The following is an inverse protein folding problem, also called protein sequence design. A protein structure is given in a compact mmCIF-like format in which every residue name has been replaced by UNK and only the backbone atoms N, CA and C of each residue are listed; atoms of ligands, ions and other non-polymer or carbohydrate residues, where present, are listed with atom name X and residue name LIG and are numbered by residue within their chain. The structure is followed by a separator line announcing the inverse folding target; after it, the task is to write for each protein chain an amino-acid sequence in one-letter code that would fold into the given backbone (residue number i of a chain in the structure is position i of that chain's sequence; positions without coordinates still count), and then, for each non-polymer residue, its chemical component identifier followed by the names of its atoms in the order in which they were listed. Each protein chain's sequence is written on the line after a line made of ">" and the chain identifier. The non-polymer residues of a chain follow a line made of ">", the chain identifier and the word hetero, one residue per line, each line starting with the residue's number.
data_IF_451605365315
#
_entry.id   IF_451605365315
#
_cell.length_a   1.000
_cell.length_b   1.000
_cell.length_c   1.000
_cell.angle_alpha   90.00
_cell.angle_beta   90.00
_cell.angle_gamma   90.00
#
_symmetry.space_group_name_H-M   'P 1'
#
loop_
_entity.id
_entity.type
_entity.pdbx_description
1 polymer ?
#
# COMPACT_ATOMS: atom_id res chain seq x y z
N UNK A 1 -2.80 -9.55 -10.02
CA UNK A 1 -2.03 -9.51 -8.89
C UNK A 1 -1.18 -10.69 -8.43
N UNK A 2 -1.14 -12.17 -9.19
CA UNK A 2 -0.03 -13.19 -8.54
C UNK A 2 0.71 -13.08 -9.34
N UNK A 3 1.47 -12.42 -10.38
CA UNK A 3 2.61 -12.55 -11.28
C UNK A 3 3.84 -12.15 -10.42
N UNK A 4 3.85 -11.05 -9.98
CA UNK A 4 4.71 -10.78 -9.14
C UNK A 4 5.24 -10.69 -7.51
N UNK A 5 4.44 -11.20 -7.18
CA UNK A 5 4.60 -11.48 -5.25
C UNK A 5 4.53 -13.05 -5.46
N UNK A 6 6.03 -13.41 -4.63
CA UNK A 6 5.95 -14.67 -4.04
C UNK A 6 5.17 -15.58 -3.75
N UNK A 7 4.09 -16.53 -3.97
CA UNK A 7 3.08 -17.32 -3.48
C UNK A 7 3.17 -18.03 -2.28
N UNK A 8 4.80 -18.40 -1.95
CA UNK A 8 4.92 -19.30 -0.82
C UNK A 8 5.84 -18.68 0.51
N UNK A 9 6.65 -17.42 -0.15
CA UNK A 9 7.51 -17.05 1.07
C UNK A 9 7.15 -15.48 1.48
N UNK A 10 6.01 -14.71 1.02
CA UNK A 10 5.53 -13.80 1.28
C UNK A 10 5.82 -13.29 2.21
N UNK A 11 6.30 -12.54 3.02
CA UNK A 11 5.77 -11.77 4.41
C UNK A 11 5.29 -10.31 4.47
N UNK A 12 4.21 -10.76 5.00
CA UNK A 12 3.55 -9.17 5.63
C UNK A 12 3.33 -8.67 6.83
N UNK A 13 3.85 -7.41 6.87
CA UNK A 13 4.17 -6.67 7.64
C UNK A 13 2.91 -5.92 8.54
N UNK A 14 1.66 -5.84 7.29
CA UNK A 14 0.37 -5.01 7.96
C UNK A 14 -0.27 -6.11 8.74
N UNK A 15 -0.45 -5.71 10.35
CA UNK A 15 -0.66 -6.31 11.14
C UNK A 15 -2.44 -6.86 11.18
N UNK A 16 -2.93 -6.33 10.58
CA UNK A 16 -4.37 -6.93 9.60
C UNK A 16 -4.22 -8.20 8.85
N UNK A 17 -3.50 -8.00 7.77
CA UNK A 17 -3.44 -8.72 6.64
C UNK A 17 -1.81 -10.15 7.14
N UNK A 18 -2.90 -11.07 7.05
CA UNK A 18 -2.36 -12.32 7.28
C UNK A 18 -0.68 -12.36 6.05
N UNK A 19 0.44 -13.44 6.56
CA UNK A 19 1.06 -13.58 5.16
C UNK A 19 0.83 -14.27 4.31
N UNK A 20 1.57 -14.52 3.14
CA UNK A 20 1.87 -14.91 1.72
C UNK A 20 0.40 -14.09 1.12
N UNK A 21 0.99 -14.49 -0.67
CA UNK A 21 0.32 -13.56 -1.13
C UNK A 21 -1.67 -13.85 -1.38
N UNK A 22 -2.04 -15.03 -1.03
CA UNK A 22 -3.11 -15.78 -0.80
C UNK A 22 -3.98 -14.99 0.04
N UNK A 23 -3.38 -14.73 1.55
CA UNK A 23 -3.85 -13.93 2.49
C UNK A 23 -4.12 -12.57 2.09
N UNK A 24 -3.60 -11.54 1.57
CA UNK A 24 -3.36 -10.30 0.63
C UNK A 24 -4.98 -10.45 0.03
N UNK A 25 -4.39 -11.09 -1.03
CA UNK A 25 -5.75 -11.23 -2.24
C UNK A 25 -7.51 -11.16 -1.31
N UNK A 26 -7.14 -11.78 -0.55
CA UNK A 26 -8.82 -12.49 0.04
C UNK A 26 -8.68 -11.16 1.40
N UNK A 27 -7.98 -10.42 1.74
CA UNK A 27 -7.88 -9.37 2.20
C UNK A 27 -8.66 -7.91 1.94
N UNK A 28 -8.10 -7.87 0.44
CA UNK A 28 -8.98 -7.12 -0.13
C UNK A 28 -9.57 -7.02 -0.61
N UNK A 29 -9.92 -8.26 -1.23
CA UNK A 29 -11.72 -8.96 -1.68
C UNK A 29 -12.67 -8.58 -0.68
N UNK A 30 -11.97 -9.13 0.83
CA UNK A 30 -13.16 -8.76 1.89
C UNK A 30 -13.59 -7.32 1.81
N UNK A 31 -12.74 -6.52 1.88
CA UNK A 31 -12.97 -5.00 2.05
C UNK A 31 -13.88 -4.19 0.85
N UNK A 32 -13.54 -4.91 0.07
CA UNK A 32 -14.35 -4.76 -1.53
C UNK A 32 -16.07 -4.87 -1.43
N UNK A 33 -16.22 -6.42 -0.99
CA UNK A 33 -17.59 -6.81 -0.36
C UNK A 33 -18.22 -6.53 0.76
N UNK A 34 -17.24 -5.56 1.62
CA UNK A 34 -17.49 -4.61 2.35
C UNK A 34 -17.89 -3.17 2.12
N UNK A 35 -17.82 -2.84 1.01
CA UNK A 35 -18.33 -1.46 0.32
C UNK A 35 -17.07 -0.32 1.29
N UNK A 36 -15.57 -0.69 1.31
CA UNK A 36 -14.56 -0.21 1.46
C UNK A 36 -13.45 -0.23 0.64
N UNK A 37 -13.48 0.06 -0.46
CA UNK A 37 -12.35 -0.58 -1.49
C UNK A 37 -11.17 0.56 -1.16
N UNK A 38 -9.98 0.01 -1.51
CA UNK A 38 -8.74 0.71 -1.75
C UNK A 38 -8.33 1.12 -3.12
N UNK A 39 -8.80 2.28 -3.01
CA UNK A 39 -8.10 3.36 -4.74
C UNK A 39 -6.75 3.84 -4.51
N UNK A 40 -5.76 3.70 -6.00
CA UNK A 40 -5.09 4.12 -5.48
C UNK A 40 -5.22 5.36 -7.14
N UNK A 41 -5.29 6.64 -6.68
CA UNK A 41 -5.52 7.73 -7.75
C UNK A 41 -3.84 8.13 -7.90
N UNK A 42 -2.83 8.00 -7.63
CA UNK A 42 -1.60 9.16 -8.01
C UNK A 42 -0.41 8.41 -7.60
N UNK A 43 0.66 8.33 -7.89
CA UNK A 43 1.72 7.69 -7.42
C UNK A 43 3.05 8.87 -7.28
N UNK A 44 3.17 9.75 -6.88
CA UNK A 44 4.45 10.67 -6.23
C UNK A 44 5.50 10.59 -6.20
N UNK A 45 5.71 8.99 -5.81
CA UNK A 45 6.69 9.13 -5.38
C UNK A 45 7.10 7.68 -5.73
N UNK A 46 8.72 7.42 -6.16
CA UNK A 46 8.22 5.95 -6.67
C UNK A 46 10.37 6.06 -6.25
N UNK A 47 10.57 5.08 -5.27
CA UNK A 47 12.62 5.14 -5.04
C UNK A 47 12.35 3.61 -5.37
N UNK A 48 13.98 3.42 -5.93
CA UNK A 48 14.32 1.76 -5.84
C UNK A 48 15.70 1.86 -5.14
N UNK A 49 16.21 1.02 -4.24
CA UNK A 49 17.73 0.94 -3.35
C UNK A 49 17.96 -0.52 -3.44
N UNK A 50 19.12 -0.86 -3.59
CA UNK A 50 18.71 -2.32 -3.66
C UNK A 50 18.01 -3.30 -4.24
N UNK A 51 17.47 -4.36 -3.23
CA UNK A 51 16.38 -5.05 -3.51
C UNK A 51 14.94 -4.43 -2.79
N UNK A 52 15.07 -2.87 -2.20
CA UNK A 52 14.07 -2.00 -2.04
C UNK A 52 13.06 -1.54 -2.95
N UNK A 53 11.29 -1.25 -2.81
CA UNK A 53 10.62 -0.15 -3.70
C UNK A 53 10.09 0.39 -2.44
N UNK A 54 10.18 1.48 -2.82
CA UNK A 54 9.17 2.62 -1.82
C UNK A 54 8.00 3.42 -2.72
N UNK A 55 6.65 2.88 -3.00
CA UNK A 55 6.04 3.54 -3.60
C UNK A 55 5.36 4.19 -2.60
N UNK A 56 4.95 5.87 -2.78
CA UNK A 56 4.05 6.34 -1.53
C UNK A 56 3.30 7.18 -2.99
N UNK A 57 1.82 6.77 -2.27
CA UNK A 57 0.83 7.11 -3.44
C UNK A 57 -0.17 7.96 -2.70
N UNK A 58 -1.06 8.77 -3.42
CA UNK A 58 -2.64 9.47 -2.93
C UNK A 58 -3.70 8.39 -3.64
N UNK A 59 -4.58 8.00 -2.56
CA UNK A 59 -5.60 7.50 -2.47
C UNK A 59 -6.98 7.63 -2.08
N UNK A 60 -8.14 6.37 -1.79
CA UNK A 60 -8.73 6.42 -1.22
C UNK A 60 -9.24 5.03 -0.66
N UNK A 61 -9.79 5.56 0.67
CA UNK A 61 -10.04 4.20 1.72
C UNK A 61 -11.61 4.80 2.14
N UNK A 62 -12.42 3.91 1.45
CA UNK A 62 -13.86 4.04 1.57
C UNK A 62 -14.39 5.62 1.23
N UNK A 63 -13.97 6.09 0.31
CA UNK A 63 -13.94 7.80 -0.47
C UNK A 63 -12.99 8.62 0.90
N UNK A 64 -12.16 8.19 1.76
CA UNK A 64 -11.31 8.86 2.29
C UNK A 64 -10.29 9.21 1.51
N UNK A 65 -9.35 10.19 1.47
CA UNK A 65 -8.07 10.91 1.02
C UNK A 65 -7.44 10.29 2.18
N UNK A 66 -6.24 9.23 1.63
CA UNK A 66 -5.25 8.47 2.05
C UNK A 66 -4.18 8.97 1.31
N UNK A 67 -3.13 8.63 2.00
CA UNK A 67 -1.70 8.25 1.42
C UNK A 67 -1.47 7.02 2.07
N UNK A 68 -0.76 5.94 0.78
CA UNK A 68 0.17 5.04 1.30
C UNK A 68 1.32 4.87 1.28
N UNK A 69 1.69 4.69 2.03
CA UNK A 69 3.57 4.31 1.76
C UNK A 69 3.89 2.75 2.35
N UNK A 70 4.10 2.27 1.00
CA UNK A 70 4.06 1.01 0.33
C UNK A 70 5.70 0.30 0.00
N UNK A 71 6.10 0.24 0.93
CA UNK A 71 7.74 -0.78 0.83
C UNK A 71 7.71 -2.36 0.50
N UNK A 72 8.38 -2.48 -0.26
CA UNK A 72 8.74 -3.87 -1.20
C UNK A 72 10.08 -4.38 -1.25
N UNK A 73 10.37 -5.51 -0.78
CA UNK A 73 11.51 -6.09 -0.69
C UNK A 73 11.50 -7.06 -1.67
N UNK A 74 12.55 -7.21 -3.22
CA UNK A 74 12.37 -8.27 -3.99
C UNK A 74 13.35 -9.34 -3.94
N UNK A 75 12.88 -10.38 -4.65
CA UNK A 75 14.52 -11.47 -4.81
C UNK A 75 13.05 -11.89 -5.44
N UNK A 76 14.52 -12.28 -6.64
CA UNK A 76 14.35 -13.08 -8.16
C UNK A 76 13.30 -12.27 -9.01
N UNK A 77 13.21 -10.90 -9.27
CA UNK A 77 12.48 -10.47 -9.47
C UNK A 77 10.65 -10.61 -8.89
N UNK A 78 10.87 -11.12 -7.77
CA UNK A 78 9.25 -10.69 -7.20
C UNK A 78 9.46 -10.73 -5.89
N UNK A 79 8.35 -9.74 -5.56
CA UNK A 79 7.80 -9.35 -4.19
C UNK A 79 7.89 -10.08 -3.05
N UNK A 80 9.26 -10.27 -2.08
CA UNK A 80 8.70 -11.39 -1.08
C UNK A 80 8.68 -11.08 -0.07
N UNK A 81 8.67 -9.58 0.32
CA UNK A 81 8.03 -8.93 1.80
C UNK A 81 7.24 -7.74 1.39
N UNK A 82 6.68 -7.30 2.36
CA UNK A 82 6.06 -6.14 2.44
C UNK A 82 5.28 -5.25 3.52
N UNK A 83 5.90 -4.13 3.97
CA UNK A 83 4.90 -2.91 4.90
C UNK A 83 4.22 -2.16 4.14
N UNK A 84 3.41 -1.43 5.20
CA UNK A 84 2.75 -0.49 4.75
C UNK A 84 2.63 0.49 6.13
N UNK A 85 1.89 1.78 5.33
CA UNK A 85 1.02 2.81 6.20
C UNK A 85 0.30 3.39 5.32
N UNK A 86 -0.78 3.82 5.84
CA UNK A 86 -1.79 4.32 5.93
C UNK A 86 -1.82 5.64 6.82
N UNK A 87 -2.12 7.01 5.95
CA UNK A 87 -2.94 8.22 6.92
C UNK A 87 -3.13 8.72 6.15
N UNK A 88 -4.33 8.86 6.22
CA UNK A 88 -5.99 10.16 5.75
C UNK A 88 -5.09 11.13 5.92
N UNK A 89 -5.39 12.10 5.11
CA UNK A 89 -4.72 13.19 4.48
C UNK A 89 -6.16 14.51 5.53
N UNK A 90 -5.58 15.22 6.00
CA UNK A 90 -6.48 15.96 6.76
C UNK A 90 -7.44 17.27 5.72
N UNK A 91 -8.49 17.57 5.79
CA UNK A 91 -8.94 18.84 4.54
C UNK A 91 -7.94 20.30 5.09
N UNK A 92 -7.72 20.60 4.07
CA UNK A 92 -6.55 21.49 3.73
C UNK A 92 -6.97 22.94 5.07
N UNK A 93 -8.07 23.23 5.57
CA UNK A 93 -8.06 23.69 6.49
C UNK A 93 -7.80 23.78 8.22
N UNK A 94 -7.29 22.46 8.58
CA UNK A 94 -6.50 21.58 9.18
C UNK A 94 -4.57 21.71 9.19
N UNK A 95 -4.59 21.99 7.68
CA UNK A 95 -3.22 22.03 7.46
C UNK A 95 -2.39 23.13 7.88
N UNK A 96 -1.28 22.62 8.70
CA UNK A 96 0.02 23.46 9.21
C UNK A 96 0.83 24.30 8.63
N UNK A 97 1.39 23.32 7.45
CA UNK A 97 1.71 24.10 6.04
C UNK A 97 1.38 23.90 4.66
N UNK A 98 1.65 25.02 3.81
CA UNK A 98 1.01 25.02 2.22
C UNK A 98 1.76 24.28 0.87
N UNK A 99 2.52 23.39 1.89
CA UNK A 99 3.34 22.26 0.70
C UNK A 99 2.26 21.01 0.20
N UNK A 100 1.57 20.82 0.62
CA UNK A 100 0.56 19.53 0.26
C UNK A 100 0.87 18.32 1.37
N UNK A 101 0.67 16.96 0.70
CA UNK A 101 1.16 15.93 1.50
C UNK A 101 2.47 15.56 1.15
N UNK A 102 3.00 15.72 -0.22
CA UNK A 102 4.46 15.71 -0.75
C UNK A 102 5.10 17.08 -0.91
#
# INVERSE_FOLDING_TARGET
>A
MSRYNDPVTYIQHNPRIGDGSAAMVAAFRKLDAAGTPHRYLCTPILLDEGNFILVASEGLVADVPTVYYDLSRLSDGRIVEHWDVLQTIPPQTEWKNGNGKF
#
